data_IF_868637906442
#
_entry.id   IF_868637906442
#
_cell.length_a   1.000
_cell.length_b   1.000
_cell.length_c   1.000
_cell.angle_alpha   90.00
_cell.angle_beta   90.00
_cell.angle_gamma   90.00
#
_symmetry.space_group_name_H-M   'P 1'
#
loop_
_entity.id
_entity.type
_entity.pdbx_description
1 polymer ?
#
# COMPACT_ATOMS: atom_id res chain seq x y z
N UNK A 1 -11.27 -13.40 -50.48
CA UNK A 1 -12.49 -12.67 -50.58
C UNK A 1 -13.74 -13.07 -49.35
N UNK A 2 -13.84 -12.67 -47.76
CA UNK A 2 -14.81 -13.69 -47.17
C UNK A 2 -15.18 -11.83 -46.69
N UNK A 3 -16.61 -11.77 -46.44
CA UNK A 3 -17.46 -10.19 -45.63
C UNK A 3 -17.03 -10.68 -44.38
N UNK A 4 -17.77 -9.59 -43.84
CA UNK A 4 -17.67 -9.04 -41.93
C UNK A 4 -18.84 -9.51 -41.75
N UNK A 5 -18.42 -10.00 -40.74
CA UNK A 5 -19.60 -10.18 -38.96
C UNK A 5 -19.58 -8.77 -38.47
N UNK A 6 -21.24 -8.35 -38.38
CA UNK A 6 -21.97 -7.44 -37.99
C UNK A 6 -21.62 -7.18 -36.51
N UNK A 7 -21.03 -5.83 -35.49
CA UNK A 7 -20.85 -5.54 -34.41
C UNK A 7 -22.84 -4.97 -33.83
N UNK A 8 -23.06 -5.73 -32.52
CA UNK A 8 -24.15 -5.93 -32.30
C UNK A 8 -24.12 -4.96 -30.83
N UNK A 9 -24.30 -3.43 -31.11
CA UNK A 9 -24.14 -2.50 -29.80
C UNK A 9 -25.56 -2.52 -28.77
N UNK A 10 -25.68 -3.03 -28.01
CA UNK A 10 -26.88 -3.27 -26.94
C UNK A 10 -26.86 -1.89 -26.39
N UNK A 11 -27.80 -1.09 -26.73
CA UNK A 11 -27.94 0.25 -25.65
C UNK A 11 -29.27 0.01 -24.70
N UNK A 12 -29.06 -0.02 -23.69
CA UNK A 12 -29.69 -0.39 -21.95
C UNK A 12 -30.73 0.90 -21.93
N UNK A 13 -31.90 1.28 -22.27
CA UNK A 13 -32.85 2.32 -22.23
C UNK A 13 -33.72 1.99 -21.05
N UNK A 14 -33.57 2.55 -19.79
CA UNK A 14 -34.29 2.71 -18.43
C UNK A 14 -35.45 3.34 -18.48
N UNK A 15 -36.92 2.90 -18.96
CA UNK A 15 -37.64 3.91 -18.31
C UNK A 15 -37.74 4.23 -16.91
N UNK A 16 -37.96 5.57 -16.43
CA UNK A 16 -38.16 5.77 -15.46
C UNK A 16 -39.96 6.03 -14.87
N UNK A 17 -40.77 5.71 -14.52
CA UNK A 17 -41.99 5.58 -14.00
C UNK A 17 -42.16 5.95 -12.55
N UNK A 18 -42.97 6.83 -11.76
CA UNK A 18 -43.52 7.30 -10.44
C UNK A 18 -44.30 6.88 -10.06
N UNK A 19 -44.79 6.59 -8.45
CA UNK A 19 -45.81 7.14 -7.93
C UNK A 19 -46.44 6.10 -7.24
N UNK A 20 -46.29 6.03 -6.04
CA UNK A 20 -47.46 6.02 -5.23
C UNK A 20 -48.57 5.42 -4.94
N UNK A 21 -49.18 4.17 -4.00
CA UNK A 21 -49.76 4.43 -3.30
C UNK A 21 -49.56 3.65 -2.05
N UNK A 22 -50.80 4.51 -0.69
CA UNK A 22 -50.41 3.87 0.60
C UNK A 22 -51.53 3.20 1.01
N UNK A 23 -51.76 1.99 1.80
CA UNK A 23 -52.75 1.57 2.11
C UNK A 23 -52.38 0.56 4.08
N UNK A 24 -53.21 1.38 4.95
CA UNK A 24 -52.86 0.69 6.29
C UNK A 24 -54.24 -0.69 6.35
N UNK A 25 -53.78 -1.39 7.44
CA UNK A 25 -54.26 -2.13 8.55
C UNK A 25 -53.66 -3.13 9.05
N UNK A 26 -53.02 -2.80 10.43
CA UNK A 26 -53.60 -3.23 11.79
C UNK A 26 -54.03 -5.15 11.87
N UNK A 27 -52.91 -5.18 12.87
CA UNK A 27 -53.37 -5.95 13.90
C UNK A 27 -53.59 -7.69 14.21
N UNK A 28 -52.69 -8.38 15.17
CA UNK A 28 -52.53 -9.31 16.37
C UNK A 28 -51.61 -9.85 16.66
N UNK A 29 -50.53 -9.90 17.63
CA UNK A 29 -50.51 -10.20 18.67
C UNK A 29 -49.86 -11.84 19.20
N UNK A 30 -48.98 -12.51 19.31
CA UNK A 30 -48.51 -13.38 20.48
C UNK A 30 -47.62 -13.97 19.88
N UNK A 31 -46.66 -14.19 20.05
CA UNK A 31 -45.78 -15.10 21.48
C UNK A 31 -44.25 -14.98 21.63
N UNK A 32 -44.29 -15.52 22.83
CA UNK A 32 -43.22 -14.85 23.87
C UNK A 32 -42.51 -16.25 24.13
N UNK A 33 -41.38 -16.30 23.62
CA UNK A 33 -40.05 -16.58 24.13
C UNK A 33 -38.90 -16.10 24.78
N UNK A 34 -38.22 -16.17 26.12
CA UNK A 34 -37.78 -15.62 26.54
C UNK A 34 -36.27 -16.55 27.13
N UNK A 35 -35.54 -16.90 26.24
CA UNK A 35 -34.23 -17.39 26.64
C UNK A 35 -33.10 -16.30 26.64
N UNK A 36 -32.96 -16.55 28.21
CA UNK A 36 -31.93 -15.32 29.00
C UNK A 36 -30.66 -16.68 28.83
N UNK A 37 -29.82 -16.20 28.67
CA UNK A 37 -28.68 -16.55 29.57
C UNK A 37 -27.08 -15.82 29.24
N UNK A 38 -26.54 -15.48 30.19
CA UNK A 38 -25.43 -14.43 30.31
C UNK A 38 -24.30 -14.91 29.66
N UNK A 39 -23.20 -13.60 28.94
CA UNK A 39 -22.05 -13.31 29.50
C UNK A 39 -21.21 -14.73 28.48
N UNK A 40 -20.40 -13.95 27.48
CA UNK A 40 -19.04 -14.24 27.43
C UNK A 40 -18.26 -13.04 27.03
N UNK A 41 -18.34 -11.70 28.04
CA UNK A 41 -16.68 -11.66 28.32
C UNK A 41 -15.86 -11.07 27.35
N UNK A 42 -15.48 -9.55 27.33
CA UNK A 42 -14.66 -8.78 26.86
C UNK A 42 -13.25 -9.52 26.20
N UNK A 43 -13.46 -9.91 24.79
CA UNK A 43 -12.41 -9.92 24.49
C UNK A 43 -11.90 -8.46 23.98
N UNK A 44 -10.89 -7.99 25.45
CA UNK A 44 -10.06 -7.27 25.55
C UNK A 44 -8.94 -7.58 25.17
N UNK A 45 -8.39 -7.86 23.88
CA UNK A 45 -7.29 -8.17 22.71
C UNK A 45 -6.16 -6.83 23.41
N UNK A 46 -5.56 -6.88 24.60
CA UNK A 46 -4.45 -6.44 24.67
C UNK A 46 -3.54 -5.68 23.66
N UNK A 47 -3.67 -4.75 22.96
CA UNK A 47 -2.12 -4.25 22.05
C UNK A 47 -1.48 -4.05 23.10
N UNK A 48 -0.46 -5.21 23.09
CA UNK A 48 0.98 -5.18 23.33
C UNK A 48 1.43 -3.71 22.56
N UNK A 49 2.00 -3.06 23.19
CA UNK A 49 2.77 -1.70 22.73
C UNK A 49 3.69 -2.01 21.70
N UNK A 50 3.54 -1.76 20.78
CA UNK A 50 4.82 -2.25 19.63
C UNK A 50 5.77 -1.76 20.14
N UNK A 51 6.99 -2.07 20.50
CA UNK A 51 7.86 -1.57 20.53
C UNK A 51 8.70 -0.64 20.37
N UNK A 52 7.93 0.45 19.17
CA UNK A 52 8.81 1.41 18.45
C UNK A 52 8.91 2.58 19.73
N UNK A 53 9.43 2.54 20.35
CA UNK A 53 10.25 3.82 21.19
C UNK A 53 10.39 4.93 20.03
N UNK A 54 9.61 5.85 20.19
CA UNK A 54 9.97 7.73 19.51
C UNK A 54 11.45 8.09 19.68
N UNK A 55 12.24 7.20 20.33
CA UNK A 55 13.54 7.87 20.96
C UNK A 55 14.81 7.79 20.54
N UNK A 56 14.77 7.10 19.15
CA UNK A 56 15.72 6.49 18.77
C UNK A 56 15.43 7.01 17.69
N UNK A 57 16.14 8.27 17.62
CA UNK A 57 16.71 9.75 16.68
C UNK A 57 17.28 9.15 15.67
N UNK A 58 17.01 9.26 14.51
CA UNK A 58 17.76 9.32 12.71
C UNK A 58 19.02 9.09 12.82
N UNK A 59 19.55 10.51 14.17
CA UNK A 59 21.05 10.82 14.54
C UNK A 59 21.56 10.03 14.91
N UNK A 60 21.49 8.69 15.41
CA UNK A 60 21.97 7.43 16.36
C UNK A 60 22.01 6.80 14.58
N UNK A 61 21.99 6.61 13.16
CA UNK A 61 21.88 6.01 12.43
C UNK A 61 23.63 5.82 11.66
N UNK A 62 23.92 4.81 11.42
CA UNK A 62 25.67 4.72 10.60
C UNK A 62 24.82 4.97 8.98
N UNK A 63 24.70 5.60 8.99
CA UNK A 63 24.36 6.00 7.05
C UNK A 63 25.13 4.71 6.07
N UNK A 64 26.65 5.09 6.61
CA UNK A 64 27.88 4.57 5.91
C UNK A 64 28.15 3.00 5.75
N UNK A 65 27.31 2.46 6.57
CA UNK A 65 27.07 0.75 6.57
C UNK A 65 25.71 0.14 6.14
N UNK A 66 24.76 1.36 5.70
CA UNK A 66 23.41 0.92 5.17
C UNK A 66 23.61 0.05 3.94
N UNK A 67 22.63 -1.20 4.51
CA UNK A 67 22.56 -1.73 3.34
C UNK A 67 21.13 -1.92 2.61
N UNK A 68 20.87 -3.38 1.81
CA UNK A 68 19.50 -3.68 1.17
C UNK A 68 18.53 -3.95 2.10
N UNK A 69 18.59 -4.35 3.65
CA UNK A 69 17.91 -4.75 4.80
C UNK A 69 16.92 -3.85 5.32
N UNK A 70 15.60 -4.56 5.84
CA UNK A 70 14.41 -3.88 5.53
C UNK A 70 14.40 -3.23 7.16
N UNK A 71 14.65 -1.65 6.96
CA UNK A 71 14.51 -1.29 8.38
C UNK A 71 13.36 0.02 8.02
N UNK A 72 12.29 -0.92 8.81
CA UNK A 72 10.87 0.12 8.55
C UNK A 72 10.91 1.37 9.20
N UNK A 73 10.59 2.54 8.45
CA UNK A 73 10.74 3.51 8.24
C UNK A 73 9.34 4.02 9.64
N UNK A 74 8.63 5.15 10.11
CA UNK A 74 7.94 5.32 11.24
C UNK A 74 6.46 5.21 10.72
N UNK A 75 6.05 5.35 9.76
CA UNK A 75 4.70 5.84 8.64
C UNK A 75 4.87 5.22 7.30
N UNK A 76 3.73 4.98 7.52
CA UNK A 76 3.26 3.96 6.03
C UNK A 76 1.71 5.16 5.38
N UNK A 77 1.54 4.50 4.10
CA UNK A 77 0.22 5.47 4.04
C UNK A 77 -0.76 4.44 3.74
N UNK A 78 -1.69 4.34 3.82
CA UNK A 78 -3.23 3.12 3.02
C UNK A 78 -3.86 4.10 2.57
N UNK A 79 -4.69 3.24 1.96
CA UNK A 79 -5.94 3.66 0.95
C UNK A 79 -6.81 1.86 0.48
N UNK A 80 -7.98 2.46 0.98
CA UNK A 80 -8.54 1.44 0.74
C UNK A 80 -9.64 1.30 -0.85
N UNK A 81 -9.86 0.60 -1.24
CA UNK A 81 -10.69 0.58 -2.44
C UNK A 81 -12.25 -0.57 -2.31
N UNK A 82 -13.08 -0.57 -3.05
CA UNK A 82 -14.52 -0.75 -2.64
C UNK A 82 -15.04 -0.37 -3.68
N UNK A 83 -15.53 -1.55 -4.93
CA UNK A 83 -16.54 -0.98 -5.75
C UNK A 83 -15.76 -0.03 -6.78
N UNK A 84 -14.57 -0.86 -6.88
CA UNK A 84 -13.92 0.44 -7.86
C UNK A 84 -13.09 1.66 -7.62
N UNK A 85 -13.92 1.99 -6.24
CA UNK A 85 -13.50 3.67 -6.15
C UNK A 85 -12.51 3.71 -4.68
N UNK A 86 -11.35 4.12 -4.66
CA UNK A 86 -10.26 4.23 -4.04
C UNK A 86 -10.78 5.56 -3.06
N UNK A 87 -10.76 5.54 -1.49
CA UNK A 87 -11.07 5.93 -0.52
C UNK A 87 -9.79 7.24 -0.12
N UNK A 88 -10.64 8.05 0.98
CA UNK A 88 -9.39 9.02 1.03
C UNK A 88 -8.39 7.92 1.75
N UNK A 89 -6.80 7.91 1.67
CA UNK A 89 -5.97 7.34 1.87
C UNK A 89 -5.67 8.06 3.62
N UNK A 90 -4.44 7.22 4.22
CA UNK A 90 -4.21 8.02 5.76
C UNK A 90 -2.94 7.46 5.81
N UNK A 91 -2.12 8.27 6.75
CA UNK A 91 -1.17 8.12 7.63
C UNK A 91 -1.08 7.45 8.46
N UNK A 92 -0.89 6.36 8.90
CA UNK A 92 -0.95 5.71 10.17
C UNK A 92 0.56 5.27 10.63
N UNK A 93 1.48 4.71 12.03
CA UNK A 93 2.57 3.84 12.10
C UNK A 93 2.34 3.14 11.14
N UNK A 94 3.92 2.50 10.97
CA UNK A 94 4.31 1.35 9.87
C UNK A 94 3.86 0.10 11.07
N UNK A 95 3.41 -1.10 10.41
CA UNK A 95 2.71 -1.81 11.52
C UNK A 95 2.15 -3.05 10.38
N UNK A 96 1.93 -4.31 10.82
CA UNK A 96 1.11 -4.89 10.48
C UNK A 96 0.03 -4.55 9.50
N UNK A 97 0.01 -5.38 8.85
CA UNK A 97 -1.82 -5.24 8.06
C UNK A 97 -2.29 -6.58 8.46
N UNK A 98 -3.85 -6.27 8.58
CA UNK A 98 -4.67 -7.13 8.76
C UNK A 98 -5.29 -7.52 7.30
N UNK A 99 -5.16 -9.03 7.13
CA UNK A 99 -5.58 -9.55 5.84
C UNK A 99 -6.88 -10.61 6.23
N UNK A 100 -7.80 -11.04 6.05
CA UNK A 100 -8.84 -11.97 5.61
C UNK A 100 -7.82 -13.27 5.15
N UNK A 101 -7.77 -14.82 6.28
CA UNK A 101 -7.12 -15.32 5.10
C UNK A 101 -7.35 -16.39 3.71
N UNK A 102 -8.73 -15.94 3.43
CA UNK A 102 -9.55 -15.91 1.94
C UNK A 102 -8.85 -14.89 1.39
N UNK A 103 -8.06 -14.24 1.34
CA UNK A 103 -7.63 -12.59 0.47
C UNK A 103 -7.17 -13.47 -0.90
N UNK A 104 -7.70 -12.71 -2.22
CA UNK A 104 -7.33 -12.96 -3.27
C UNK A 104 -5.52 -12.80 -2.98
N UNK A 105 -5.10 -11.96 -2.65
CA UNK A 105 -3.51 -11.87 -2.37
C UNK A 105 -2.72 -13.04 -2.01
N UNK A 106 -3.22 -13.33 -1.12
CA UNK A 106 -2.96 -14.76 0.23
C UNK A 106 -2.99 -15.78 -0.79
N UNK A 107 -4.30 -16.06 -1.54
CA UNK A 107 -4.56 -17.66 -2.38
C UNK A 107 -4.21 -17.87 -3.69
N UNK A 108 -4.46 -16.86 -4.08
CA UNK A 108 -4.30 -16.47 -5.59
C UNK A 108 -3.33 -15.73 -6.36
N UNK A 109 -1.96 -14.92 -5.56
CA UNK A 109 -1.14 -13.69 -5.67
C UNK A 109 -1.75 -12.56 -6.22
N UNK A 110 -3.07 -12.39 -6.39
CA UNK A 110 -3.97 -11.15 -6.93
C UNK A 110 -3.31 -9.97 -6.11
N UNK A 111 -1.97 -9.40 -6.71
CA UNK A 111 -1.50 -8.35 -6.45
C UNK A 111 -0.16 -7.95 -7.04
N UNK A 112 0.65 -6.52 -6.37
CA UNK A 112 1.89 -5.81 -7.66
C UNK A 112 2.33 -5.02 -6.61
N UNK A 113 3.49 -4.66 -6.82
CA UNK A 113 4.02 -3.59 -6.14
C UNK A 113 4.61 -2.37 -7.19
N UNK A 114 5.31 -1.88 -6.67
CA UNK A 114 6.19 -0.64 -7.80
C UNK A 114 7.63 -0.09 -6.17
N UNK A 115 8.36 0.32 -7.02
CA UNK A 115 9.87 0.72 -6.55
C UNK A 115 10.19 2.11 -6.81
N UNK A 116 10.79 2.87 -5.87
CA UNK A 116 11.26 4.46 -6.07
C UNK A 116 12.00 4.35 -5.09
N UNK A 117 13.05 5.72 -5.10
CA UNK A 117 13.51 5.77 -4.30
C UNK A 117 13.12 7.27 -4.15
N UNK A 118 13.73 8.31 -3.19
CA UNK A 118 13.28 9.28 -2.33
C UNK A 118 14.78 9.71 -1.98
N UNK A 119 15.34 11.09 -2.73
CA UNK A 119 16.93 11.37 -2.15
C UNK A 119 16.89 12.94 -1.79
N UNK A 120 17.70 13.45 -0.57
CA UNK A 120 18.26 14.38 -0.77
C UNK A 120 18.68 15.07 -0.88
N UNK A 121 18.85 16.51 -1.85
CA UNK A 121 19.58 17.21 -1.96
C UNK A 121 20.51 17.63 -1.21
N UNK A 122 21.45 18.44 -1.93
CA UNK A 122 22.83 19.41 -1.03
C UNK A 122 21.60 20.43 -0.49
N UNK A 123 20.65 20.84 -0.76
CA UNK A 123 19.60 21.93 -0.06
C UNK A 123 18.67 21.69 0.95
N UNK A 124 19.11 20.92 1.00
CA UNK A 124 17.70 19.92 1.89
C UNK A 124 16.45 19.62 2.03
N UNK A 125 16.65 19.78 0.11
CA UNK A 125 14.88 19.36 -0.74
C UNK A 125 15.20 17.83 -0.56
N UNK A 126 13.93 17.43 -0.24
CA UNK A 126 13.66 16.22 -1.19
C UNK A 126 13.13 15.94 -2.80
N UNK A 127 13.33 15.12 -3.47
CA UNK A 127 13.15 14.50 -4.91
C UNK A 127 12.41 13.50 -5.16
N UNK A 128 12.03 13.22 -6.04
CA UNK A 128 11.81 11.99 -6.52
C UNK A 128 11.73 11.84 -7.81
N UNK A 129 12.92 10.55 -8.71
CA UNK A 129 12.30 10.61 -9.45
C UNK A 129 11.48 9.69 -10.31
N UNK A 130 10.79 10.61 -11.56
CA UNK A 130 9.89 10.05 -12.31
C UNK A 130 8.93 9.26 -11.76
N UNK A 131 7.77 9.70 -10.45
CA UNK A 131 6.87 8.90 -9.86
C UNK A 131 5.98 9.05 -10.93
N UNK A 132 5.53 9.74 -11.57
CA UNK A 132 4.79 9.33 -12.99
C UNK A 132 4.94 8.02 -13.82
N UNK A 133 5.56 7.80 -13.71
CA UNK A 133 6.25 6.21 -14.43
C UNK A 133 5.63 5.32 -13.73
N UNK A 134 6.53 5.26 -12.72
CA UNK A 134 5.87 4.42 -11.68
C UNK A 134 4.46 4.03 -11.59
N UNK A 135 3.76 5.29 -11.29
CA UNK A 135 2.22 5.17 -11.33
C UNK A 135 1.57 4.35 -12.47
N UNK A 136 2.06 4.99 -13.94
CA UNK A 136 1.53 4.25 -15.42
C UNK A 136 2.21 2.63 -15.06
N UNK A 137 3.17 2.29 -14.85
CA UNK A 137 3.56 1.05 -14.62
C UNK A 137 2.46 0.53 -13.43
N UNK A 138 2.52 0.78 -12.39
CA UNK A 138 1.11 0.15 -11.66
C UNK A 138 -0.40 -0.14 -12.33
N UNK A 139 -0.38 0.84 -12.77
CA UNK A 139 -1.89 0.97 -13.52
C UNK A 139 -2.13 0.17 -14.32
N UNK A 140 -1.10 -0.49 -15.42
CA UNK A 140 -0.84 -0.95 -16.29
C UNK A 140 -0.90 -2.50 -15.95
N UNK A 141 -0.18 -2.85 -15.07
CA UNK A 141 0.29 -3.97 -14.08
C UNK A 141 -1.18 -4.43 -13.46
N UNK A 142 -2.22 -3.58 -12.66
CA UNK A 142 -3.56 -3.24 -12.37
C UNK A 142 -4.47 -4.12 -13.30
N UNK A 143 -4.58 -3.50 -14.38
CA UNK A 143 -5.16 -3.80 -15.73
C UNK A 143 -4.63 -5.43 -16.29
N UNK A 144 -3.59 -5.64 -16.06
CA UNK A 144 -3.62 -6.89 -16.29
C UNK A 144 -3.89 -8.04 -15.47
N UNK A 145 -3.71 -7.93 -13.66
CA UNK A 145 -4.17 -8.16 -12.72
C UNK A 145 -5.85 -8.48 -12.62
N UNK A 146 -6.61 -8.21 -13.53
CA UNK A 146 -8.34 -7.57 -12.92
C UNK A 146 -8.27 -6.61 -12.05
N UNK A 147 -7.42 -5.44 -11.52
CA UNK A 147 -7.60 -5.07 -10.49
C UNK A 147 -7.65 -3.44 -10.61
N UNK A 148 -8.68 -2.96 -9.79
CA UNK A 148 -8.69 -1.30 -9.86
C UNK A 148 -7.17 -0.63 -9.20
N UNK A 149 -6.80 0.32 -10.22
CA UNK A 149 -5.31 1.19 -9.36
C UNK A 149 -6.01 2.58 -9.12
N UNK A 150 -5.51 2.68 -8.06
CA UNK A 150 -5.29 4.78 -7.82
C UNK A 150 -5.26 4.61 -9.30
N UNK A 151 -5.10 6.53 -9.52
CA UNK A 151 -5.06 7.47 -10.23
C UNK A 151 -3.93 7.83 -10.28
N UNK A 152 -2.98 8.45 -11.42
CA UNK A 152 -1.71 8.76 -11.27
C UNK A 152 -1.26 9.99 -10.09
N UNK A 153 -2.42 10.73 -10.04
CA UNK A 153 -2.31 11.84 -8.87
C UNK A 153 -2.17 11.12 -7.14
N UNK A 154 -3.46 10.55 -7.20
CA UNK A 154 -3.30 9.51 -5.79
C UNK A 154 -2.08 9.11 -5.65
N UNK A 155 -1.99 8.12 -6.27
CA UNK A 155 -0.56 7.35 -6.73
C UNK A 155 0.82 8.71 -5.88
N UNK A 156 0.56 9.41 -6.39
CA UNK A 156 1.93 10.64 -6.58
C UNK A 156 1.93 11.11 -5.07
N UNK A 157 0.63 11.52 -4.94
CA UNK A 157 0.36 12.28 -3.37
C UNK A 157 0.61 10.88 -2.45
N UNK A 158 0.16 10.03 -2.47
CA UNK A 158 0.68 8.76 -1.58
C UNK A 158 2.02 8.64 -1.11
N UNK A 159 2.88 8.81 -2.54
CA UNK A 159 4.07 8.42 -2.39
C UNK A 159 4.73 10.01 -1.68
N UNK A 160 4.38 11.07 -1.82
CA UNK A 160 5.19 12.17 -1.46
C UNK A 160 4.42 12.38 -0.02
N UNK A 161 3.34 12.10 0.55
CA UNK A 161 2.73 11.81 2.23
C UNK A 161 3.74 10.49 2.80
N UNK A 162 3.88 9.84 2.17
CA UNK A 162 5.23 8.91 3.10
C UNK A 162 6.97 9.06 2.92
N UNK A 163 7.10 9.77 1.90
CA UNK A 163 8.21 10.35 1.82
C UNK A 163 8.33 11.83 2.85
N UNK A 164 7.46 12.46 2.38
CA UNK A 164 7.49 13.41 3.52
C UNK A 164 7.37 13.41 5.31
N UNK A 165 6.43 11.95 5.87
CA UNK A 165 6.41 12.17 6.61
C UNK A 165 7.58 10.93 7.48
N UNK A 166 8.62 10.23 6.75
CA UNK A 166 9.33 9.79 7.16
C UNK A 166 10.60 10.59 6.72
N UNK A 167 10.61 12.06 6.33
CA UNK A 167 11.49 12.34 6.01
C UNK A 167 13.26 12.57 7.09
N UNK A 168 13.21 12.18 8.64
CA UNK A 168 14.28 12.27 9.03
C UNK A 168 14.55 10.63 8.65
N UNK A 169 14.55 9.77 7.75
CA UNK A 169 14.99 8.13 7.14
C UNK A 169 15.60 8.59 6.07
N UNK A 170 15.26 9.83 5.49
CA UNK A 170 16.28 10.07 3.98
C UNK A 170 17.51 10.19 4.30
N UNK A 171 18.45 9.21 3.55
CA UNK A 171 19.74 9.90 4.01
C UNK A 171 20.63 10.77 4.06
N UNK A 172 21.46 11.15 4.47
CA UNK A 172 22.43 12.62 3.82
C UNK A 172 22.46 12.48 2.14
N UNK A 173 22.95 13.47 1.71
CA UNK A 173 23.48 13.15 0.29
C UNK A 173 24.61 12.35 -0.18
N UNK A 174 24.74 11.58 -1.22
CA UNK A 174 25.63 10.85 -1.24
C UNK A 174 25.90 9.47 -0.23
N UNK A 175 24.99 9.37 1.28
CA UNK A 175 25.27 8.41 1.92
C UNK A 175 23.53 7.10 1.48
N UNK A 176 22.92 7.74 0.38
CA UNK A 176 21.93 6.72 0.37
C UNK A 176 20.57 7.07 -0.60
N UNK A 177 19.47 6.81 -0.20
CA UNK A 177 18.55 7.04 -0.53
C UNK A 177 17.41 6.35 0.47
N UNK A 178 15.87 6.74 0.59
CA UNK A 178 14.75 6.49 1.27
C UNK A 178 14.06 5.44 0.01
N UNK A 179 14.00 4.20 -0.11
CA UNK A 179 13.46 3.35 -1.14
C UNK A 179 11.83 3.20 -0.68
N UNK A 180 11.14 3.51 -1.31
CA UNK A 180 9.26 3.47 -0.81
C UNK A 180 8.85 2.61 -2.19
N UNK A 181 8.25 1.81 -1.20
CA UNK A 181 7.22 0.15 -2.25
C UNK A 181 6.40 0.47 -1.66
N UNK A 182 5.58 0.82 -3.30
CA UNK A 182 4.25 0.75 -2.91
C UNK A 182 3.74 -0.42 -3.61
N UNK A 183 2.46 -1.06 -2.96
CA UNK A 183 1.74 -2.01 -2.96
C UNK A 183 0.35 -2.18 -3.57
N UNK A 184 -0.49 -2.61 -3.57
CA UNK A 184 -1.67 -2.65 -4.44
C UNK A 184 -2.31 -4.46 -4.48
N UNK A 185 -2.86 -4.41 -3.47
CA UNK A 185 -3.41 -6.00 -2.98
C UNK A 185 -4.90 -6.23 -2.99
N UNK A 186 -5.57 -7.04 -3.70
CA UNK A 186 -6.50 -7.86 -3.30
C UNK A 186 -6.42 -8.44 -2.20
N UNK A 187 -7.33 -7.31 -0.90
CA UNK A 187 -7.35 -7.21 0.45
C UNK A 187 -8.90 -8.37 0.61
N UNK A 188 -9.92 -8.49 -0.35
CA UNK A 188 -10.97 -8.55 0.36
C UNK A 188 -10.97 -10.39 0.10
N UNK A 189 -11.92 -10.63 1.05
CA UNK A 189 -12.30 -12.29 0.97
C UNK A 189 -12.70 -12.93 0.05
N UNK A 190 -12.30 -13.78 -0.54
CA UNK A 190 -12.88 -14.68 -1.97
C UNK A 190 -12.00 -16.03 -1.82
N UNK A 191 -13.39 -17.34 -2.50
CA UNK A 191 -12.73 -18.59 -2.60
C UNK A 191 -13.20 -18.67 -4.17
N UNK A 192 -13.82 -18.34 -5.21
CA UNK A 192 -14.19 -17.84 -5.88
C UNK A 192 -12.93 -17.76 -6.84
N UNK A 193 -12.64 -18.58 -7.96
CA UNK A 193 -11.80 -18.20 -8.75
C UNK A 193 -12.18 -16.68 -9.78
N UNK A 194 -11.91 -15.69 -9.14
CA UNK A 194 -12.47 -14.08 -9.82
C UNK A 194 -11.74 -13.19 -9.08
N UNK A 195 -11.58 -11.81 -9.53
CA UNK A 195 -11.30 -10.47 -8.91
C UNK A 195 -11.54 -10.27 -7.49
N UNK A 196 -10.57 -10.17 -6.60
CA UNK A 196 -10.77 -9.60 -5.46
C UNK A 196 -12.37 -8.62 -5.07
N UNK A 197 -13.39 -8.68 -3.84
CA UNK A 197 -14.29 -7.57 -3.77
C UNK A 197 -13.59 -6.28 -3.55
N UNK A 198 -12.43 -6.23 -2.58
CA UNK A 198 -11.60 -5.44 -2.00
C UNK A 198 -10.48 -5.05 -2.14
N UNK A 199 -9.84 -3.96 -2.30
CA UNK A 199 -8.32 -3.84 -2.59
C UNK A 199 -7.83 -2.98 -1.56
N UNK A 200 -6.46 -3.02 -1.31
CA UNK A 200 -5.74 -2.05 -0.76
C UNK A 200 -4.25 -1.91 -1.46
N UNK A 201 -4.41 -0.15 -1.63
CA UNK A 201 -3.05 0.41 -1.65
C UNK A 201 -2.61 0.65 -1.08
N UNK A 202 -1.32 0.45 -0.26
CA UNK A 202 -0.38 1.08 0.98
C UNK A 202 0.97 1.65 0.12
N UNK A 203 1.71 2.47 0.99
CA UNK A 203 3.09 2.49 0.65
C UNK A 203 4.12 2.81 2.00
N UNK A 204 4.63 1.80 1.84
CA UNK A 204 5.64 2.29 2.92
C UNK A 204 7.12 2.52 2.83
N UNK A 205 8.14 2.66 3.44
CA UNK A 205 9.36 3.39 2.94
C UNK A 205 10.77 2.50 4.02
N UNK A 206 11.86 2.16 3.54
CA UNK A 206 12.97 1.74 4.33
C UNK A 206 14.41 2.40 3.54
N UNK A 207 15.11 3.23 4.80
CA UNK A 207 16.23 3.51 3.83
C UNK A 207 17.11 2.71 4.02
N UNK A 208 18.20 2.75 2.44
CA UNK A 208 19.21 1.75 1.60
C UNK A 208 20.19 2.42 1.23
N UNK A 209 21.32 1.93 1.69
CA UNK A 209 22.89 2.59 0.99
C UNK A 209 22.95 2.13 -0.51
N UNK A 210 24.34 2.99 -0.73
CA UNK A 210 24.40 2.35 -1.89
C UNK A 210 24.64 0.71 -2.22
N UNK A 211 23.79 0.92 -3.30
CA UNK A 211 24.05 -1.36 -3.95
C UNK A 211 25.02 -1.46 -4.08
N UNK A 212 25.78 -0.76 -5.07
CA UNK A 212 28.02 -1.25 -4.61
C UNK A 212 28.49 -0.53 -4.27
N UNK A 213 28.93 -1.13 -2.90
CA UNK A 213 30.10 -1.04 -2.49
C UNK A 213 30.84 -0.69 -2.95
N UNK A 214 31.48 0.56 -3.36
CA UNK A 214 32.86 0.84 -4.30
C UNK A 214 33.93 0.02 -3.16
N UNK A 215 34.26 -1.03 -3.47
CA UNK A 215 35.41 -1.19 -2.55
C UNK A 215 36.66 -0.60 -2.40
N UNK A 216 36.66 -0.04 -1.32
CA UNK A 216 37.61 0.88 -0.97
C UNK A 216 39.11 0.08 -0.85
N UNK A 217 40.18 -0.03 -1.73
CA UNK A 217 41.20 -0.75 -1.87
C UNK A 217 41.68 0.08 -0.55
N UNK A 218 42.16 -0.14 0.37
CA UNK A 218 43.29 0.01 1.15
C UNK A 218 44.62 0.31 0.52
N UNK A 219 45.12 1.41 -0.12
CA UNK A 219 46.42 1.38 -0.93
C UNK A 219 47.09 0.87 1.30
N UNK A 220 47.46 -0.09 1.08
CA UNK A 220 48.42 -0.75 1.91
C UNK A 220 49.68 0.20 1.20
N UNK A 221 50.25 1.30 1.89
CA UNK A 221 51.47 1.34 1.33
C UNK A 221 52.53 0.29 1.68
N UNK A 222 53.14 0.25 0.26
CA UNK A 222 54.09 -0.93 0.32
C UNK A 222 55.32 -0.31 1.02
N UNK A 223 55.82 -0.69 2.27
CA UNK A 223 57.19 -0.42 2.58
C UNK A 223 58.00 -1.24 1.59
N UNK A 224 58.97 -0.37 0.84
CA UNK A 224 59.53 -0.96 -0.07
C UNK A 224 61.03 -1.90 0.17
N UNK A 225 61.66 -2.75 -0.73
CA UNK A 225 62.20 -3.42 -0.65
C UNK A 225 63.29 -3.21 -2.21
N UNK A 226 63.74 -2.29 -2.63
CA UNK A 226 65.00 -2.19 -3.63
C UNK A 226 65.46 -3.30 -3.84
N UNK A 227 66.31 -3.25 -5.03
CA UNK A 227 67.21 -4.22 -5.59
C UNK A 227 68.25 -3.27 -6.40
#
# INVERSE_FOLDING_TARGET
>A
MMRPATMIRNACLRNFSQSLRVGSAFLKSGDFCRYTSQAAASLQQDCEPSAYSDDESADHMDWDNLGFGLTPADYMYTMKCSNDYFEKGRLSRYGKIELSPSSGVLNYGQGLFEGMKAYRKEDGQLVLFRPDQNAIRLQTGAERMCMPSPSIDQFIDAVKQTALANKRWVPPPGKGSLYIRPLLVGSGPILGLAPAPEYTFLVFASPVGNYFKVAAFSHETYSGFEF
#
